data_IF_326673571645
#
_entry.id   IF_326673571645
#
_cell.length_a   1.000
_cell.length_b   1.000
_cell.length_c   1.000
_cell.angle_alpha   90.00
_cell.angle_beta   90.00
_cell.angle_gamma   90.00
#
_symmetry.space_group_name_H-M   'P 1'
#
loop_
_entity.id
_entity.type
_entity.pdbx_description
1 polymer ?
#
# COMPACT_ATOMS: atom_id res chain seq x y z
N UNK A 1 -13.43 -7.49 14.52
CA UNK A 1 -13.50 -5.80 13.47
C UNK A 1 -14.17 -5.21 14.09
N UNK A 2 -13.58 -4.10 14.45
CA UNK A 2 -14.43 -3.26 15.40
C UNK A 2 -14.82 -1.83 14.39
N UNK A 3 -16.09 -1.65 14.99
CA UNK A 3 -16.53 -0.61 14.25
C UNK A 3 -16.44 0.61 13.71
N UNK A 4 -16.24 0.68 11.86
CA UNK A 4 -15.65 1.53 10.73
C UNK A 4 -16.38 3.17 11.06
N UNK A 5 -15.53 4.30 11.79
CA UNK A 5 -15.78 5.04 11.45
C UNK A 5 -16.36 5.97 10.05
N UNK A 6 -16.61 7.20 9.84
CA UNK A 6 -16.87 7.81 8.74
C UNK A 6 -15.09 8.30 8.15
N UNK A 7 -14.19 8.44 9.00
CA UNK A 7 -12.56 8.88 9.19
C UNK A 7 -12.42 7.41 8.42
N UNK A 8 -12.45 6.21 8.96
CA UNK A 8 -11.84 4.90 8.57
C UNK A 8 -12.20 4.51 6.89
N UNK A 9 -13.61 4.36 6.84
CA UNK A 9 -13.99 4.89 5.09
C UNK A 9 -12.99 5.29 4.56
N UNK A 10 -12.90 6.84 4.69
CA UNK A 10 -11.89 7.71 3.67
C UNK A 10 -10.78 7.29 4.14
N UNK A 11 -10.23 6.74 5.27
CA UNK A 11 -8.65 6.69 4.71
C UNK A 11 -8.87 5.12 4.06
N UNK A 12 -9.78 3.80 3.72
CA UNK A 12 -9.92 2.92 3.21
C UNK A 12 -9.72 2.95 1.60
N UNK A 13 -11.06 3.98 1.55
CA UNK A 13 -11.52 4.01 0.05
C UNK A 13 -10.07 4.94 -0.63
N UNK A 14 -9.60 5.97 0.01
CA UNK A 14 -8.03 6.46 -0.34
C UNK A 14 -7.22 5.56 -0.99
N UNK A 15 -6.56 4.91 -0.22
CA UNK A 15 -5.75 3.61 -0.05
C UNK A 15 -6.51 2.55 -0.95
N UNK A 16 -7.31 1.97 -1.06
CA UNK A 16 -8.51 1.29 -1.85
C UNK A 16 -7.65 1.69 -3.30
N UNK A 17 -8.13 3.31 -4.08
CA UNK A 17 -7.76 3.76 -4.62
C UNK A 17 -6.54 4.32 -5.82
N UNK A 18 -5.40 4.69 -4.67
CA UNK A 18 -4.38 4.45 -4.72
C UNK A 18 -3.59 2.58 -5.20
N UNK A 19 -3.58 1.95 -4.58
CA UNK A 19 -4.01 0.47 -4.95
C UNK A 19 -4.09 0.26 -6.69
N UNK A 20 -5.17 0.18 -6.58
CA UNK A 20 -5.70 0.18 -7.71
C UNK A 20 -4.88 1.49 -8.86
N UNK A 21 -4.40 2.27 -8.42
CA UNK A 21 -3.58 3.14 -9.61
C UNK A 21 -2.24 2.41 -9.47
N UNK A 22 -1.82 2.02 -8.57
CA UNK A 22 -0.41 1.37 -8.89
C UNK A 22 -0.39 0.35 -9.58
N UNK A 23 -0.88 -0.95 -9.15
CA UNK A 23 -1.45 -2.28 -9.94
C UNK A 23 -2.73 -2.04 -10.31
N UNK A 24 -3.39 -2.06 -11.39
CA UNK A 24 -4.50 -2.12 -11.81
C UNK A 24 -4.56 -3.93 -12.02
N UNK A 25 -5.74 -4.24 -12.33
CA UNK A 25 -6.33 -5.47 -13.03
C UNK A 25 -5.93 -5.27 -14.12
N UNK A 26 -5.48 -6.38 -14.66
CA UNK A 26 -5.36 -6.56 -16.47
C UNK A 26 -6.02 -7.32 -17.09
N UNK A 27 -6.81 -7.33 -18.03
CA UNK A 27 -7.95 -7.37 -18.43
C UNK A 27 -7.17 -7.76 -19.96
N UNK A 28 -7.35 -9.15 -20.20
CA UNK A 28 -7.41 -10.02 -21.22
C UNK A 28 -8.63 -10.12 -22.21
N UNK A 29 -8.69 -9.63 -23.60
CA UNK A 29 -9.81 -10.53 -24.21
C UNK A 29 -9.66 -11.52 -25.21
N UNK A 30 -10.09 -12.80 -25.04
CA UNK A 30 -9.74 -14.11 -25.71
C UNK A 30 -10.96 -14.22 -26.54
N UNK A 31 -11.34 -13.95 -27.89
CA UNK A 31 -12.64 -14.61 -28.32
C UNK A 31 -13.61 -14.22 -27.87
N UNK A 32 -14.19 -15.16 -27.17
CA UNK A 32 -15.29 -15.61 -26.21
C UNK A 32 -15.56 -15.19 -24.97
N UNK A 33 -14.35 -15.26 -24.32
CA UNK A 33 -14.27 -14.80 -22.73
C UNK A 33 -13.17 -13.96 -22.21
N UNK A 34 -13.29 -13.13 -20.85
CA UNK A 34 -11.75 -11.99 -20.52
C UNK A 34 -11.65 -13.10 -19.39
N UNK A 35 -10.49 -12.86 -19.55
CA UNK A 35 -9.16 -13.61 -18.64
C UNK A 35 -9.23 -12.15 -17.70
N UNK A 36 -8.99 -12.39 -16.51
CA UNK A 36 -8.69 -10.90 -15.45
C UNK A 36 -7.60 -11.40 -14.37
N UNK A 37 -6.89 -11.00 -14.42
CA UNK A 37 -5.76 -10.49 -13.35
C UNK A 37 -5.58 -9.93 -12.25
N UNK A 38 -5.95 -10.39 -11.61
CA UNK A 38 -6.16 -9.53 -10.14
C UNK A 38 -4.82 -8.47 -10.07
N UNK A 39 -5.43 -7.21 -9.53
CA UNK A 39 -4.47 -6.07 -9.28
C UNK A 39 -4.18 -6.22 -7.81
N UNK A 40 -3.22 -5.14 -6.88
CA UNK A 40 -3.14 -4.40 -5.89
C UNK A 40 -4.87 -4.40 -5.06
N UNK A 41 -5.67 -3.81 -5.89
CA UNK A 41 -7.00 -3.51 -5.11
C UNK A 41 -7.86 -4.78 -4.80
N UNK A 42 -7.99 -5.88 -5.58
CA UNK A 42 -8.69 -7.01 -5.67
C UNK A 42 -7.77 -8.04 -4.99
N UNK A 43 -6.10 -7.69 -4.66
CA UNK A 43 -5.72 -9.19 -3.83
C UNK A 43 -5.84 -7.73 -2.13
N UNK A 44 -6.20 -6.78 -1.78
CA UNK A 44 -6.35 -6.35 -1.04
C UNK A 44 -5.14 -5.74 -0.28
N UNK A 45 -3.92 -5.23 -1.42
CA UNK A 45 -3.34 -4.31 -0.68
C UNK A 45 -2.88 -3.45 0.24
N UNK A 46 -3.75 -2.75 -0.49
CA UNK A 46 -4.42 -1.60 0.62
C UNK A 46 -4.11 -2.08 1.91
N UNK A 47 -4.80 -3.24 2.61
CA UNK A 47 -4.96 -3.49 3.65
C UNK A 47 -2.74 -3.90 4.19
N UNK A 48 -2.16 -4.30 3.85
CA UNK A 48 -1.06 -4.34 3.93
C UNK A 48 -0.63 -3.00 3.92
N UNK A 49 -0.32 -1.92 3.02
CA UNK A 49 -0.27 -0.78 3.29
C UNK A 49 -0.51 0.39 4.57
N UNK A 50 -1.58 -0.21 5.05
CA UNK A 50 -2.25 0.50 6.06
C UNK A 50 -1.65 -0.03 7.46
N UNK A 51 -1.83 -1.54 7.60
CA UNK A 51 -0.66 -2.13 8.71
C UNK A 51 0.51 -1.78 8.53
N UNK A 52 1.03 -1.57 7.76
CA UNK A 52 2.41 -0.54 8.01
C UNK A 52 2.46 0.54 8.15
N UNK A 53 2.02 1.20 7.36
CA UNK A 53 1.77 2.53 7.90
C UNK A 53 1.57 2.86 9.71
N UNK A 54 0.84 2.22 9.89
CA UNK A 54 -0.34 2.13 11.60
C UNK A 54 1.48 1.23 12.58
N UNK A 55 2.07 0.70 11.70
CA UNK A 55 3.08 -0.37 12.71
C UNK A 55 4.38 0.39 13.22
N UNK A 56 4.56 1.05 11.79
CA UNK A 56 5.72 1.32 11.39
C UNK A 56 6.56 2.41 12.10
N UNK A 57 5.49 2.88 13.34
CA UNK A 57 6.52 4.65 14.29
C UNK A 57 5.27 4.21 15.23
N UNK A 58 6.97 3.72 16.31
CA UNK A 58 6.35 3.92 17.43
C UNK A 58 5.87 4.71 18.28
N UNK A 59 4.35 4.44 19.21
CA UNK A 59 3.49 5.44 19.77
C UNK A 59 4.63 6.44 20.62
N UNK A 60 5.61 6.18 20.96
CA UNK A 60 6.84 7.47 21.33
C UNK A 60 7.08 8.54 20.60
N UNK A 61 7.31 7.96 18.82
CA UNK A 61 7.31 9.20 18.22
C UNK A 61 5.85 9.84 17.64
N UNK A 62 4.86 8.91 17.67
CA UNK A 62 4.20 9.71 16.92
C UNK A 62 3.41 10.66 18.05
N UNK A 63 3.12 10.60 19.11
CA UNK A 63 3.21 11.83 20.29
C UNK A 63 4.00 12.80 19.89
N UNK A 64 5.10 12.50 20.09
CA UNK A 64 6.47 13.67 19.70
C UNK A 64 6.12 14.74 18.10
N UNK A 65 5.62 13.96 16.90
CA UNK A 65 5.56 14.39 15.79
C UNK A 65 4.00 14.94 15.64
N UNK A 66 3.04 14.94 17.44
CA UNK A 66 1.85 15.17 17.06
C UNK A 66 1.40 14.65 16.34
N UNK A 67 1.08 13.19 15.88
CA UNK A 67 0.66 12.49 14.45
C UNK A 67 -0.66 11.68 15.44
N UNK A 68 -1.66 11.75 14.91
CA UNK A 68 -2.88 10.73 15.49
C UNK A 68 -2.67 9.38 14.32
N UNK A 69 -2.22 9.64 13.19
CA UNK A 69 -2.28 8.57 11.80
C UNK A 69 -1.61 8.94 11.02
N UNK A 70 -0.95 8.17 10.00
CA UNK A 70 0.33 8.07 9.62
C UNK A 70 -1.21 7.92 8.44
N UNK A 71 -1.78 6.75 8.29
CA UNK A 71 -2.42 6.57 7.30
C UNK A 71 -3.56 7.78 6.90
N UNK A 72 -4.04 8.25 7.48
CA UNK A 72 -4.94 9.79 7.47
C UNK A 72 -4.31 11.03 7.08
N UNK A 73 -2.58 11.47 7.49
CA UNK A 73 -2.11 12.05 6.82
C UNK A 73 -1.91 12.30 5.53
N UNK A 74 -1.46 10.82 5.06
CA UNK A 74 -1.04 10.41 4.16
C UNK A 74 -2.31 10.58 3.14
N UNK A 75 -3.39 10.10 3.39
CA UNK A 75 -4.87 10.01 2.59
C UNK A 75 -4.92 11.63 2.12
N UNK A 76 -4.74 12.58 3.23
CA UNK A 76 -4.68 14.27 3.04
C UNK A 76 -3.75 14.87 2.23
N UNK A 77 -2.68 14.14 2.30
CA UNK A 77 -1.27 14.43 1.09
C UNK A 77 -1.49 14.43 -0.30
N UNK A 78 -2.37 12.52 -0.72
CA UNK A 78 -2.90 12.48 -1.69
C UNK A 78 -4.45 13.32 -2.20
N UNK A 79 -5.15 13.86 -1.20
CA UNK A 79 -6.02 14.74 -1.98
C UNK A 79 -5.38 16.46 -2.00
N UNK A 80 -4.20 16.45 -1.81
CA UNK A 80 -3.72 17.81 -2.29
C UNK A 80 -2.86 17.87 -3.43
N UNK A 81 -2.64 16.18 -3.55
CA UNK A 81 -2.22 16.42 -4.69
C UNK A 81 -2.89 16.37 -5.84
N UNK A 82 -4.14 15.75 -5.90
CA UNK A 82 -5.52 15.79 -6.10
C UNK A 82 -5.96 17.29 -6.35
N UNK A 83 -6.55 17.74 -5.98
CA UNK A 83 -6.72 19.47 -5.89
C UNK A 83 -5.59 20.03 -6.85
N UNK A 84 -4.34 20.08 -6.61
CA UNK A 84 -3.30 20.87 -7.42
C UNK A 84 -3.41 20.38 -9.00
N UNK A 85 -3.77 19.05 -9.20
CA UNK A 85 -4.07 18.62 -10.76
C UNK A 85 -5.17 19.32 -10.92
N UNK A 86 -6.41 18.80 -10.36
CA UNK A 86 -7.54 19.64 -10.82
C UNK A 86 -8.07 21.16 -10.92
N UNK A 87 -7.36 21.50 -10.09
CA UNK A 87 -6.82 23.01 -9.98
C UNK A 87 -6.24 23.61 -11.33
N UNK A 88 -4.85 22.75 -11.78
CA UNK A 88 -3.59 23.02 -13.02
C UNK A 88 -4.99 23.03 -14.84
N UNK A 89 -6.55 22.01 -13.99
CA UNK A 89 -6.99 21.56 -15.49
C UNK A 89 -6.05 20.26 -16.30
N UNK A 90 -4.95 19.74 -15.52
CA UNK A 90 -4.20 18.66 -16.32
C UNK A 90 -5.11 17.55 -16.07
N UNK A 91 -6.06 17.46 -15.36
CA UNK A 91 -6.93 16.11 -15.18
C UNK A 91 -7.39 15.70 -16.80
N UNK A 92 -6.86 14.23 -17.42
CA UNK A 92 -6.83 13.82 -18.71
C UNK A 92 -8.58 13.25 -18.85
N UNK A 93 -9.14 12.75 -17.63
CA UNK A 93 -10.35 12.36 -17.24
C UNK A 93 -11.50 13.07 -16.48
N UNK A 94 -12.71 13.02 -16.87
CA UNK A 94 -13.46 13.59 -15.68
C UNK A 94 -13.32 12.66 -14.98
N UNK A 95 -13.34 13.44 -13.57
CA UNK A 95 -14.31 13.31 -12.12
C UNK A 95 -15.15 12.34 -12.18
N UNK A 96 -15.05 10.93 -11.48
CA UNK A 96 -15.71 9.83 -10.94
C UNK A 96 -15.66 9.48 -9.80
N UNK A 97 -16.95 9.33 -9.47
CA UNK A 97 -16.94 9.26 -8.40
C UNK A 97 -17.51 7.59 -7.61
N UNK A 98 -17.40 6.94 -8.80
CA UNK A 98 -18.41 6.08 -8.57
C UNK A 98 -17.71 4.61 -8.07
N UNK A 99 -16.14 4.56 -7.97
CA UNK A 99 -15.07 3.25 -7.90
C UNK A 99 -15.08 3.12 -6.31
N UNK A 100 -15.31 4.84 -5.23
CA UNK A 100 -14.65 4.87 -4.29
C UNK A 100 -15.69 5.84 -3.69
N UNK A 101 -16.82 5.54 -3.26
CA UNK A 101 -17.91 6.97 -2.59
C UNK A 101 -17.43 7.16 -1.01
N UNK A 102 -16.43 6.62 -0.45
CA UNK A 102 -16.06 7.51 0.73
C UNK A 102 -14.70 7.89 0.60
N UNK A 103 -14.23 8.50 -0.60
CA UNK A 103 -12.70 8.84 -0.38
C UNK A 103 -12.96 10.62 -0.29
N UNK A 104 -11.71 11.37 -0.85
CA UNK A 104 -11.73 12.46 -1.19
C UNK A 104 -11.65 12.82 -2.08
N UNK A 105 -10.83 14.41 -2.96
CA UNK A 105 -10.46 14.43 -4.08
C UNK A 105 -9.55 13.72 -5.22
N UNK A 106 -8.76 12.56 -4.38
CA UNK A 106 -8.23 11.74 -5.11
C UNK A 106 -8.73 10.70 -5.93
N UNK A 107 -9.87 10.41 -4.52
CA UNK A 107 -10.63 9.41 -5.12
C UNK A 107 -10.95 9.60 -6.42
N UNK A 108 -11.72 10.07 -6.99
CA UNK A 108 -12.52 11.09 -7.58
C UNK A 108 -11.66 11.41 -9.14
N UNK A 109 -10.69 10.91 -8.95
CA UNK A 109 -9.95 11.08 -10.46
C UNK A 109 -9.43 9.82 -10.93
N UNK A 110 -9.46 9.90 -12.20
CA UNK A 110 -9.29 8.45 -12.98
C UNK A 110 -7.74 7.85 -12.54
N UNK A 111 -7.68 6.92 -12.78
CA UNK A 111 -6.72 5.80 -12.40
C UNK A 111 -5.06 6.27 -12.90
N UNK A 112 -5.18 7.14 -14.14
CA UNK A 112 -3.93 7.78 -14.91
C UNK A 112 -3.63 9.07 -14.22
N UNK A 113 -4.57 9.55 -13.32
CA UNK A 113 -4.74 11.03 -13.01
C UNK A 113 -4.48 10.97 -11.39
N UNK A 114 -4.73 9.83 -11.09
CA UNK A 114 -4.00 9.24 -9.62
C UNK A 114 -2.83 9.47 -9.76
N UNK A 115 -2.05 8.94 -10.76
CA UNK A 115 -0.48 8.27 -11.24
C UNK A 115 0.16 9.88 -11.20
N UNK A 116 -0.38 10.74 -12.07
CA UNK A 116 -0.47 12.41 -12.28
C UNK A 116 -0.44 13.31 -11.07
N UNK A 117 -0.68 12.96 -10.18
CA UNK A 117 -1.22 13.61 -8.85
C UNK A 117 -0.02 13.27 -7.55
N UNK A 118 0.02 11.92 -7.75
CA UNK A 118 1.33 11.51 -6.79
C UNK A 118 2.34 12.15 -7.90
N UNK A 119 2.48 12.01 -8.66
CA UNK A 119 3.79 12.67 -9.24
C UNK A 119 4.36 14.30 -9.51
N UNK A 120 2.71 15.43 -8.98
CA UNK A 120 2.88 16.30 -8.81
C UNK A 120 3.01 16.50 -7.01
N UNK A 121 2.89 15.38 -6.30
CA UNK A 121 3.29 15.38 -4.43
C UNK A 121 4.65 14.92 -5.04
N UNK A 122 5.39 14.17 -5.38
CA UNK A 122 6.58 14.00 -5.75
C UNK A 122 7.59 15.46 -5.94
N UNK A 123 7.46 16.07 -6.88
CA UNK A 123 7.68 17.16 -7.56
C UNK A 123 7.88 18.35 -6.75
N UNK A 124 6.87 17.81 -5.88
CA UNK A 124 6.75 19.33 -4.43
C UNK A 124 5.67 20.78 -4.90
N UNK A 125 5.20 19.86 -5.96
CA UNK A 125 4.25 21.27 -7.36
C UNK A 125 2.84 21.09 -6.02
N UNK A 126 2.51 20.85 -4.92
CA UNK A 126 1.83 20.67 -4.38
C UNK A 126 1.12 22.03 -3.49
N UNK A 127 0.23 22.63 -2.90
CA UNK A 127 -0.37 23.58 -2.09
C UNK A 127 0.28 23.37 -0.76
N UNK A 128 1.34 23.64 -0.08
CA UNK A 128 2.36 23.59 1.22
C UNK A 128 1.65 23.93 2.11
N UNK A 129 0.57 25.20 1.98
CA UNK A 129 -0.25 25.93 2.96
C UNK A 129 -1.12 25.11 3.88
N UNK A 130 -1.52 23.98 3.38
CA UNK A 130 -2.78 22.81 3.88
C UNK A 130 -2.38 22.02 4.25
N UNK A 131 -0.93 21.29 4.29
CA UNK A 131 -0.83 19.71 4.87
C UNK A 131 -0.63 19.52 5.96
N UNK A 132 -0.92 18.69 6.03
CA UNK A 132 -1.30 18.41 7.79
C UNK A 132 0.19 17.86 8.38
N UNK A 133 0.54 17.98 9.84
CA UNK A 133 1.42 17.26 10.03
C UNK A 133 1.24 15.32 9.78
N UNK A 134 2.61 14.59 9.69
CA UNK A 134 3.89 15.08 9.69
C UNK A 134 4.40 15.74 8.53
N UNK A 135 3.81 15.90 7.11
CA UNK A 135 4.18 16.45 6.02
C UNK A 135 4.72 17.73 6.10
N UNK A 136 3.52 18.64 7.28
CA UNK A 136 3.70 20.10 7.02
C UNK A 136 5.39 20.20 7.34
N UNK A 137 5.85 22.01 6.55
CA UNK A 137 7.15 21.69 6.56
C UNK A 137 8.53 21.00 6.46
N UNK A 138 7.58 19.59 6.14
CA UNK A 138 8.93 18.63 5.94
C UNK A 138 8.77 17.81 4.57
N UNK A 139 9.12 18.59 3.71
CA UNK A 139 9.29 18.09 2.21
C UNK A 139 10.24 16.96 2.19
N UNK A 140 11.38 16.76 2.76
CA UNK A 140 12.20 15.22 2.66
C UNK A 140 11.14 13.94 3.38
N UNK A 141 10.44 14.57 4.28
CA UNK A 141 9.30 13.26 4.50
C UNK A 141 7.87 12.65 3.39
N UNK A 142 7.97 13.96 2.65
CA UNK A 142 6.95 13.52 1.56
C UNK A 142 7.64 12.97 0.51
N UNK A 143 8.54 13.30 0.30
CA UNK A 143 9.65 12.65 -0.79
C UNK A 143 9.75 10.91 -0.58
N UNK A 144 9.96 10.97 0.54
CA UNK A 144 10.37 9.52 1.35
C UNK A 144 9.05 8.93 1.21
N UNK A 145 7.58 9.70 1.68
CA UNK A 145 6.45 8.81 1.71
C UNK A 145 5.95 8.29 0.44
N UNK A 146 6.22 9.48 -0.44
CA UNK A 146 5.90 8.77 -2.68
C UNK A 146 6.56 7.18 -2.81
N UNK A 147 7.69 7.35 -2.50
CA UNK A 147 8.26 6.41 -2.48
C UNK A 147 8.05 5.02 -1.32
N UNK A 148 7.69 5.13 -0.45
CA UNK A 148 7.47 4.27 0.70
C UNK A 148 5.97 3.83 -0.38
N UNK A 149 5.21 4.36 -0.64
CA UNK A 149 3.66 3.86 -1.18
C UNK A 149 3.97 2.92 -2.22
N UNK A 150 4.63 3.36 -3.16
CA UNK A 150 5.13 2.95 -4.37
C UNK A 150 5.92 1.03 -3.85
N UNK A 151 7.08 1.31 -3.14
CA UNK A 151 7.22 -0.10 -2.40
C UNK A 151 6.43 -0.90 -1.84
N UNK A 152 5.56 -0.34 -0.80
CA UNK A 152 4.45 -1.46 -0.18
C UNK A 152 4.01 -1.68 -1.02
N UNK A 153 2.84 -0.82 -2.02
CA UNK A 153 2.14 -1.44 -3.05
C UNK A 153 2.98 -2.37 -3.57
N UNK A 154 4.17 -2.19 -4.18
CA UNK A 154 5.30 -3.56 -4.85
C UNK A 154 5.29 -4.58 -3.72
N UNK A 155 5.97 -4.48 -2.86
CA UNK A 155 6.19 -5.57 -1.11
C UNK A 155 4.85 -6.51 -1.15
N UNK A 156 3.92 -5.63 -0.88
CA UNK A 156 2.92 -6.79 -0.90
C UNK A 156 2.19 -7.62 -1.88
N UNK A 157 2.05 -6.80 -2.69
CA UNK A 157 1.80 -7.66 -4.60
C UNK A 157 2.71 -8.54 -4.39
N UNK A 158 3.74 -9.03 -4.42
CA UNK A 158 5.04 -9.46 -4.71
C UNK A 158 5.06 -10.66 -3.52
N UNK A 159 4.54 -10.20 -2.50
CA UNK A 159 4.45 -11.06 -1.11
C UNK A 159 3.76 -12.26 -1.12
N UNK A 160 3.59 -12.77 -0.10
CA UNK A 160 2.87 -14.10 0.63
C UNK A 160 1.63 -13.11 1.34
N UNK A 161 1.07 -11.80 1.12
CA UNK A 161 0.81 -10.80 1.87
C UNK A 161 -1.24 -11.52 1.59
N UNK A 162 -1.69 -11.72 0.80
CA UNK A 162 -2.70 -12.45 0.05
C UNK A 162 -3.04 -13.95 0.30
N UNK A 163 -1.75 -14.89 0.39
CA UNK A 163 -1.85 -15.89 0.79
C UNK A 163 -2.30 -16.27 2.26
N UNK A 164 -2.15 -15.07 3.43
CA UNK A 164 -2.13 -15.41 4.82
C UNK A 164 -3.85 -15.29 5.12
N UNK A 165 -4.79 -14.55 4.01
CA UNK A 165 -5.85 -14.41 4.45
C UNK A 165 -6.61 -13.17 5.55
N UNK A 166 -7.23 -14.60 6.56
CA UNK A 166 -7.72 -13.96 7.92
C UNK A 166 -6.24 -13.77 8.89
N UNK A 167 -5.67 -14.69 8.70
CA UNK A 167 -4.11 -14.41 9.63
C UNK A 167 -3.20 -13.06 9.12
N UNK A 168 -3.81 -12.17 8.13
CA UNK A 168 -2.70 -11.48 7.38
C UNK A 168 -2.16 -10.30 8.87
N UNK A 169 -3.13 -10.16 9.38
CA UNK A 169 -2.93 -8.97 10.46
C UNK A 169 -1.88 -9.00 11.77
N UNK A 170 -2.28 -10.42 11.68
CA UNK A 170 -1.62 -11.67 13.16
C UNK A 170 0.09 -10.98 12.83
N UNK A 171 0.83 -11.16 14.16
CA UNK A 171 2.01 -10.94 14.65
C UNK A 171 2.27 -12.02 14.00
N UNK A 172 3.64 -12.02 13.24
CA UNK A 172 4.48 -12.92 12.23
C UNK A 172 4.52 -14.44 12.80
N UNK A 173 5.13 -14.84 13.90
CA UNK A 173 4.57 -15.99 14.33
C UNK A 173 3.28 -16.66 14.18
N UNK A 174 2.42 -16.18 14.45
CA UNK A 174 0.58 -16.02 14.23
C UNK A 174 0.33 -16.26 12.81
N UNK A 175 1.37 -15.78 12.13
CA UNK A 175 0.44 -15.85 10.41
C UNK A 175 0.82 -17.33 9.84
N UNK A 176 -0.24 -17.71 9.54
CA UNK A 176 -0.67 -19.05 8.51
C UNK A 176 -0.91 -18.73 6.82
N UNK A 177 -0.45 -19.44 5.98
CA UNK A 177 -0.68 -19.80 4.90
C UNK A 177 -2.37 -20.19 4.76
N UNK A 178 -3.16 -19.80 4.38
CA UNK A 178 -4.53 -19.83 4.21
C UNK A 178 -4.77 -20.36 2.75
N UNK A 179 -3.99 -19.47 2.04
CA UNK A 179 -4.82 -19.75 0.43
C UNK A 179 -3.26 -19.97 -0.39
N UNK A 180 -3.26 -20.28 -1.49
CA UNK A 180 -2.17 -20.42 -2.20
C UNK A 180 -1.75 -18.85 -3.03
N UNK A 181 -0.68 -18.48 -2.90
CA UNK A 181 -0.33 -16.82 -2.72
C UNK A 181 -0.23 -16.56 -4.23
N UNK A 182 -0.96 -15.48 -5.11
CA UNK A 182 -0.77 -15.38 -6.25
C UNK A 182 0.71 -15.07 -6.99
N UNK A 183 1.43 -14.88 -6.64
CA UNK A 183 2.81 -15.22 -6.95
C UNK A 183 3.42 -16.47 -7.26
N UNK A 184 3.01 -17.28 -6.25
CA UNK A 184 3.08 -19.04 -6.31
C UNK A 184 2.58 -19.94 -7.67
N UNK A 185 1.26 -19.05 -7.61
CA UNK A 185 0.35 -19.65 -8.58
C UNK A 185 1.29 -19.25 -9.94
N UNK A 186 1.04 -17.95 -9.98
CA UNK A 186 1.61 -17.28 -11.41
C UNK A 186 3.08 -18.13 -11.56
N UNK A 187 3.92 -18.27 -10.73
CA UNK A 187 5.65 -18.82 -11.02
C UNK A 187 5.57 -20.05 -11.18
N UNK A 188 4.06 -20.80 -10.38
CA UNK A 188 4.43 -22.37 -10.57
C UNK A 188 4.61 -22.89 -9.14
N UNK A 189 4.78 -22.19 -8.44
CA UNK A 189 6.09 -22.38 -7.65
C UNK A 189 5.43 -23.11 -6.43
N UNK A 190 5.64 -24.64 -5.92
CA UNK A 190 4.94 -25.42 -5.50
C UNK A 190 4.58 -25.45 -4.60
N UNK A 191 5.00 -24.30 -3.56
CA UNK A 191 5.67 -24.01 -1.96
C UNK A 191 7.00 -24.36 -1.38
N UNK A 192 7.08 -24.16 -0.27
CA UNK A 192 8.27 -24.41 0.53
C UNK A 192 8.70 -26.45 0.48
N UNK A 193 9.67 -26.69 -0.53
CA UNK A 193 10.15 -28.07 0.01
C UNK A 193 10.57 -28.61 1.60
N UNK A 194 10.42 -29.69 1.95
CA UNK A 194 10.12 -30.56 2.88
C UNK A 194 11.34 -31.03 3.21
N UNK A 195 12.60 -30.51 2.31
CA UNK A 195 14.17 -30.72 2.39
C UNK A 195 14.49 -29.80 3.96
N UNK A 196 14.24 -29.14 4.28
CA UNK A 196 14.32 -27.96 5.50
C UNK A 196 14.60 -29.25 6.51
N UNK A 197 13.52 -30.39 6.76
CA UNK A 197 13.22 -30.86 7.98
C UNK A 197 14.23 -32.43 8.24
N UNK A 198 14.88 -32.38 7.12
CA UNK A 198 16.34 -33.13 7.11
C UNK A 198 17.38 -32.43 7.37
N UNK A 199 17.07 -31.07 7.43
CA UNK A 199 18.45 -30.67 8.45
C UNK A 199 18.27 -30.18 9.68
N UNK A 200 16.75 -30.56 10.38
CA UNK A 200 16.68 -30.26 11.73
C UNK A 200 17.51 -31.29 12.38
N UNK A 201 18.93 -31.26 13.03
CA UNK A 201 19.57 -32.12 13.59
C UNK A 201 21.42 -31.56 13.55
N UNK A 202 21.55 -30.28 12.45
CA UNK A 202 22.68 -30.26 12.13
C UNK A 202 23.20 -28.57 13.13
N UNK A 203 23.70 -29.13 14.29
CA UNK A 203 24.71 -27.95 14.50
C UNK A 203 25.15 -27.19 13.92
N UNK A 204 24.68 -26.27 13.71
CA UNK A 204 25.65 -25.42 13.04
C UNK A 204 26.76 -24.86 13.78
N UNK A 205 28.18 -25.16 13.74
CA UNK A 205 29.53 -24.53 14.39
C UNK A 205 29.88 -23.90 13.98
N UNK A 206 29.44 -22.42 14.54
CA UNK A 206 30.06 -21.46 14.16
C UNK A 206 31.79 -21.03 14.72
N UNK A 207 32.48 -21.02 14.20
CA UNK A 207 34.31 -20.61 14.87
C UNK A 207 33.94 -19.77 15.26
N UNK A 208 34.20 -19.37 16.50
CA UNK A 208 34.63 -17.79 17.60
C UNK A 208 35.75 -17.50 16.59
N UNK A 209 35.46 -16.16 15.97
CA UNK A 209 36.42 -15.62 15.35
C UNK A 209 37.56 -15.18 16.51
N UNK A 210 38.31 -16.10 16.21
CA UNK A 210 39.85 -15.43 17.04
C UNK A 210 39.82 -13.96 16.93
N UNK A 211 40.47 -13.15 18.30
CA UNK A 211 40.72 -11.77 17.93
C UNK A 211 42.66 -12.23 17.84
N UNK A 212 42.88 -12.01 16.79
CA UNK A 212 44.25 -11.91 16.02
C UNK A 212 44.28 -10.57 16.06
#
# INVERSE_FOLDING_TARGET
>A
MIRKGSSDLYIMSTFQSLAQAVIPAAYYFQNVSIKVEPGALELRIYDYILAILDQSISPKIKRQMNVASMAKSTAQLLDNGAVSLMQSGENINPLTVSGFPFGGPFTYLSQIDRLKAISLIDRLEINKKHLSLPYKDNLGLIKNMMDVLKQLTLFGFYSEWNGYGSSAALSPEHRRLEHFPLGWQLTQYPGPSYAYRDLRGFIAFMPKKGRG
#
